data_IF_880010983240
#
_entry.id   IF_880010983240
#
_cell.length_a   1.000
_cell.length_b   1.000
_cell.length_c   1.000
_cell.angle_alpha   90.00
_cell.angle_beta   90.00
_cell.angle_gamma   90.00
#
_symmetry.space_group_name_H-M   'P 1'
#
loop_
_entity.id
_entity.type
_entity.pdbx_description
1 polymer ?
#
# COMPACT_ATOMS: atom_id res chain seq x y z
N UNK A 1 -12.77 12.34 1.54
CA UNK A 1 -12.69 11.06 1.72
C UNK A 1 -11.75 10.24 0.80
N UNK A 2 -11.50 8.91 1.48
CA UNK A 2 -10.09 8.45 0.98
C UNK A 2 -10.20 7.00 0.13
N UNK A 3 -9.00 6.86 -0.53
CA UNK A 3 -8.86 5.72 -0.80
C UNK A 3 -8.59 4.19 -0.52
N UNK A 4 -8.96 3.63 -0.74
CA UNK A 4 -8.28 2.08 -0.20
C UNK A 4 -7.65 1.45 -1.25
N UNK A 5 -6.33 0.64 -0.93
CA UNK A 5 -5.92 0.07 -2.26
C UNK A 5 -5.21 -1.19 -0.97
N UNK A 6 -5.08 -2.49 -2.09
CA UNK A 6 -4.39 -3.40 -1.81
C UNK A 6 -3.24 -3.72 -2.11
N UNK A 7 -1.90 -3.87 -1.78
CA UNK A 7 -0.67 -4.38 -2.62
C UNK A 7 -0.07 -5.11 -1.93
N UNK A 8 0.79 -6.22 -2.90
CA UNK A 8 0.98 -7.53 -2.56
C UNK A 8 2.48 -7.39 -2.83
N UNK A 9 3.53 -7.42 -1.54
CA UNK A 9 4.45 -6.95 -1.67
C UNK A 9 5.41 -8.71 -0.91
N UNK A 10 6.93 -8.72 -1.12
CA UNK A 10 7.19 -9.60 -0.31
C UNK A 10 7.71 -9.23 1.04
N UNK A 11 7.66 -9.98 1.97
CA UNK A 11 7.80 -9.77 3.42
C UNK A 11 9.36 -9.03 4.02
N UNK A 12 10.30 -9.25 3.21
CA UNK A 12 11.38 -8.60 3.37
C UNK A 12 10.83 -6.92 3.06
N UNK A 13 10.22 -6.53 2.19
CA UNK A 13 10.06 -5.24 1.72
C UNK A 13 8.48 -4.62 2.86
N UNK A 14 8.57 -5.36 4.08
CA UNK A 14 7.22 -4.59 4.88
C UNK A 14 7.65 -3.49 5.30
N UNK A 15 9.29 -2.91 5.67
CA UNK A 15 9.33 -1.94 6.55
C UNK A 15 10.12 -0.81 5.60
N UNK A 16 9.86 -1.06 3.93
CA UNK A 16 10.38 0.12 3.00
C UNK A 16 9.01 0.97 2.85
N UNK A 17 8.85 1.72 3.00
CA UNK A 17 7.66 2.54 3.72
C UNK A 17 8.02 3.31 2.00
N UNK A 18 8.78 3.48 1.96
CA UNK A 18 8.90 4.33 0.35
C UNK A 18 8.28 3.58 -0.87
N UNK A 19 8.58 2.31 -0.85
CA UNK A 19 8.51 1.09 -1.94
C UNK A 19 6.98 0.69 -1.49
N UNK A 20 6.60 1.05 -0.42
CA UNK A 20 5.25 0.38 -0.15
C UNK A 20 4.52 1.76 -1.21
N UNK A 21 4.26 2.82 -0.39
CA UNK A 21 3.67 4.31 -0.72
C UNK A 21 3.87 4.60 -2.39
N UNK A 22 4.88 4.14 -3.02
CA UNK A 22 4.66 4.12 -4.76
C UNK A 22 3.84 3.21 -5.05
N UNK A 23 4.29 2.02 -4.70
CA UNK A 23 3.42 1.03 -4.86
C UNK A 23 2.01 1.00 -5.12
N UNK A 24 1.88 1.54 -4.01
CA UNK A 24 0.12 2.06 -3.36
C UNK A 24 -0.49 2.98 -4.65
N UNK A 25 0.36 4.28 -4.86
CA UNK A 25 -0.03 4.72 -5.51
C UNK A 25 -0.47 4.82 -6.92
N UNK A 26 0.94 4.17 -7.36
CA UNK A 26 0.46 3.31 -8.29
C UNK A 26 -0.84 2.62 -9.09
N UNK A 27 -0.86 1.84 -7.95
CA UNK A 27 -2.24 0.82 -7.90
C UNK A 27 -3.65 1.35 -7.69
N UNK A 28 -3.26 2.62 -7.24
CA UNK A 28 -4.73 3.78 -7.33
C UNK A 28 -4.35 4.58 -7.92
N UNK A 29 -3.75 4.57 -8.89
CA UNK A 29 -3.42 5.74 -9.91
C UNK A 29 -3.79 6.87 -9.58
N UNK A 30 -3.01 7.18 -8.39
CA UNK A 30 -2.87 8.50 -7.39
C UNK A 30 -1.42 9.38 -7.79
N UNK A 31 -1.23 10.42 -7.82
CA UNK A 31 -0.27 11.07 -8.15
C UNK A 31 0.20 11.70 -6.86
N UNK A 32 1.88 12.00 -6.38
CA UNK A 32 1.78 12.40 -4.90
C UNK A 32 1.46 13.18 -4.53
N UNK A 33 1.25 14.19 -5.32
CA UNK A 33 0.78 15.69 -5.26
C UNK A 33 -0.45 15.80 -4.59
N UNK A 34 -1.22 14.79 -5.26
CA UNK A 34 -2.99 14.77 -4.73
C UNK A 34 -2.92 14.22 -3.29
N UNK A 35 -1.97 13.51 -3.08
CA UNK A 35 -1.74 12.86 -1.30
C UNK A 35 -1.40 13.51 -0.65
N UNK A 36 -2.62 13.62 0.69
CA UNK A 36 -2.00 14.43 1.89
C UNK A 36 -1.13 13.35 3.08
N UNK A 37 -1.51 12.69 3.34
CA UNK A 37 -1.46 11.67 4.04
C UNK A 37 -2.00 10.50 3.57
N UNK A 38 -1.31 8.84 4.14
CA UNK A 38 -1.33 7.75 3.70
C UNK A 38 -1.27 7.42 5.23
N UNK A 39 -1.88 6.01 5.28
CA UNK A 39 -1.09 4.82 6.47
C UNK A 39 -1.51 3.57 5.95
N UNK A 40 -0.95 2.28 6.78
CA UNK A 40 -1.23 1.13 6.07
C UNK A 40 -2.53 0.25 7.26
N UNK A 41 -3.44 0.00 6.95
CA UNK A 41 -4.53 -0.28 7.60
C UNK A 41 -4.29 -1.81 7.91
N UNK A 42 -3.89 -2.25 7.00
CA UNK A 42 -3.88 -4.03 7.30
C UNK A 42 -2.75 -4.48 6.53
N UNK A 43 -2.29 -5.44 7.20
CA UNK A 43 -1.33 -6.63 6.35
C UNK A 43 -1.39 -7.48 6.99
N UNK A 44 -1.26 -8.81 5.91
CA UNK A 44 -1.70 -10.04 6.44
C UNK A 44 -0.82 -11.01 5.53
N UNK A 45 -0.23 -12.10 6.03
CA UNK A 45 0.65 -13.14 5.29
C UNK A 45 -0.05 -14.09 4.72
N UNK A 46 0.30 -14.36 3.48
CA UNK A 46 -0.14 -15.08 2.72
C UNK A 46 1.25 -16.29 2.24
N UNK A 47 0.72 -17.10 2.57
CA UNK A 47 1.76 -18.52 2.69
C UNK A 47 1.21 -19.71 1.78
N UNK A 48 1.60 -19.54 1.00
CA UNK A 48 0.92 -20.81 -0.27
C UNK A 48 1.99 -21.81 -0.77
N UNK A 49 2.44 -22.73 -0.41
CA UNK A 49 3.50 -23.77 -0.88
C UNK A 49 5.10 -22.97 -0.93
N UNK A 50 5.16 -22.49 -2.09
CA UNK A 50 6.71 -22.26 -2.22
C UNK A 50 6.69 -20.29 -2.43
N UNK A 51 5.96 -20.11 -1.84
CA UNK A 51 6.04 -18.47 -2.35
C UNK A 51 5.31 -18.20 -0.94
N UNK A 52 5.74 -17.00 -0.11
CA UNK A 52 5.45 -16.21 0.88
C UNK A 52 5.23 -14.39 -0.19
N UNK A 53 4.16 -14.44 0.59
CA UNK A 53 3.70 -12.91 0.00
C UNK A 53 3.21 -12.14 1.11
N UNK A 54 3.27 -11.06 1.35
CA UNK A 54 2.27 -10.58 2.50
C UNK A 54 1.15 -9.41 1.29
N UNK A 55 0.43 -9.55 1.64
CA UNK A 55 -0.98 -8.38 1.62
C UNK A 55 -0.87 -7.09 2.44
N UNK A 56 -0.98 -5.57 1.69
CA UNK A 56 -1.30 -5.12 2.81
C UNK A 56 -1.90 -3.65 2.20
N UNK A 57 -3.15 -3.64 2.91
CA UNK A 57 -4.11 -2.20 2.85
C UNK A 57 -3.44 -1.15 3.34
N UNK A 58 -3.69 -0.25 2.01
CA UNK A 58 -3.39 1.43 2.50
C UNK A 58 -4.63 2.22 2.36
N UNK A 59 -4.70 3.43 3.17
CA UNK A 59 -5.50 4.31 2.89
C UNK A 59 -4.99 5.44 2.35
N UNK A 60 -5.19 6.50 1.47
CA UNK A 60 -4.54 7.38 1.03
C UNK A 60 -5.80 8.55 0.94
N UNK A 61 -5.73 9.54 1.97
CA UNK A 61 -6.33 10.98 1.90
C UNK A 61 -5.95 11.94 0.70
N UNK A 62 -6.60 12.58 0.12
CA UNK A 62 -6.49 13.32 -1.07
C UNK A 62 -6.51 14.50 -1.12
N UNK A 63 -5.97 15.44 -1.44
CA UNK A 63 -5.94 17.34 -1.52
C UNK A 63 -7.72 17.43 -1.81
N UNK A 64 -7.51 18.81 -0.64
CA UNK A 64 -9.58 18.96 -1.57
C UNK A 64 -10.54 18.06 -1.09
N UNK A 65 -10.09 17.09 -0.20
CA UNK A 65 -11.32 16.64 0.52
C UNK A 65 -11.77 16.87 1.82
#
# INVERSE_FOLDING_TARGET
MSALVQIVIKPQQQEDLEFIYRLGLQKAKLNPDEVIDWRIRKRSLDARKAAIKMNVQLEFWKVGE
#
